data_IF_535181316440
#
_entry.id   IF_535181316440
#
_cell.length_a   1.000
_cell.length_b   1.000
_cell.length_c   1.000
_cell.angle_alpha   90.00
_cell.angle_beta   90.00
_cell.angle_gamma   90.00
#
_symmetry.space_group_name_H-M   'P 1'
#
loop_
_entity.id
_entity.type
_entity.pdbx_description
1 polymer ?
#
# COMPACT_ATOMS: atom_id res chain seq x y z
N UNK A 1 -42.88 -2.97 8.76
CA UNK A 1 -41.48 -3.57 8.89
C UNK A 1 -41.48 -3.86 10.25
N UNK A 2 -42.36 -3.36 11.72
CA UNK A 2 -42.09 -3.74 12.58
C UNK A 2 -42.46 -5.54 12.87
N UNK A 3 -43.47 -5.51 11.69
CA UNK A 3 -43.86 -7.31 11.98
C UNK A 3 -43.36 -8.19 11.23
N UNK A 4 -42.34 -8.08 10.42
CA UNK A 4 -41.52 -9.09 9.90
C UNK A 4 -40.59 -9.22 10.35
N UNK A 5 -40.29 -8.93 11.72
CA UNK A 5 -38.61 -9.21 12.60
C UNK A 5 -39.48 -9.94 13.38
N UNK A 6 -40.76 -10.00 14.25
CA UNK A 6 -41.00 -10.83 14.94
C UNK A 6 -41.79 -12.32 14.40
N UNK A 7 -41.46 -12.47 13.34
CA UNK A 7 -41.85 -13.88 12.58
C UNK A 7 -40.71 -14.48 12.62
N UNK A 8 -39.43 -14.36 12.75
CA UNK A 8 -38.64 -15.04 12.10
C UNK A 8 -38.23 -15.82 13.85
N UNK A 9 -38.52 -17.14 13.09
CA UNK A 9 -38.87 -18.15 14.36
C UNK A 9 -38.14 -19.14 15.14
N UNK A 10 -38.08 -19.17 16.57
CA UNK A 10 -37.25 -20.68 17.55
C UNK A 10 -37.68 -21.73 16.87
N UNK A 11 -38.86 -21.26 15.86
CA UNK A 11 -39.69 -23.20 15.62
C UNK A 11 -38.85 -23.39 14.28
N UNK A 12 -37.78 -23.06 13.79
CA UNK A 12 -36.76 -23.10 12.72
C UNK A 12 -35.84 -24.09 13.49
N UNK A 13 -35.71 -23.92 14.69
CA UNK A 13 -35.01 -24.73 15.39
C UNK A 13 -35.23 -25.49 15.99
N UNK A 14 -36.52 -25.68 17.00
CA UNK A 14 -37.13 -27.38 16.71
C UNK A 14 -37.58 -28.13 15.48
N UNK A 15 -37.40 -27.45 14.13
CA UNK A 15 -38.13 -27.99 13.02
C UNK A 15 -36.53 -28.93 12.72
N UNK A 16 -35.71 -28.26 13.12
CA UNK A 16 -34.03 -28.29 12.31
C UNK A 16 -33.54 -29.54 13.59
N UNK A 17 -33.74 -29.52 14.95
CA UNK A 17 -33.58 -30.90 15.34
C UNK A 17 -31.92 -30.38 16.41
N UNK A 18 -31.53 -29.41 16.27
CA UNK A 18 -30.47 -28.67 16.29
C UNK A 18 -30.78 -28.63 17.78
N UNK A 19 -29.70 -28.89 19.25
CA UNK A 19 -29.77 -28.71 20.29
C UNK A 19 -28.84 -27.55 20.65
N UNK A 20 -29.29 -26.51 21.03
CA UNK A 20 -27.92 -25.08 21.35
C UNK A 20 -27.62 -25.61 22.36
N UNK A 21 -26.40 -25.35 22.87
CA UNK A 21 -25.62 -25.17 24.06
C UNK A 21 -26.69 -24.33 25.25
N UNK A 22 -26.80 -24.44 26.48
CA UNK A 22 -27.71 -23.91 27.23
C UNK A 22 -27.45 -22.34 27.35
N UNK A 23 -26.39 -21.69 27.08
CA UNK A 23 -25.75 -20.55 27.05
C UNK A 23 -26.54 -19.69 25.60
N UNK A 24 -26.03 -20.34 24.74
CA UNK A 24 -26.81 -20.01 23.44
C UNK A 24 -28.09 -20.25 23.65
N UNK A 25 -29.10 -20.74 23.70
CA UNK A 25 -30.58 -21.40 24.04
C UNK A 25 -30.88 -19.91 24.96
N UNK A 26 -29.71 -19.56 26.26
CA UNK A 26 -30.18 -18.29 27.32
C UNK A 26 -30.40 -16.78 26.22
N UNK A 27 -29.17 -16.53 25.43
CA UNK A 27 -29.14 -15.56 24.33
C UNK A 27 -29.89 -15.31 23.13
N UNK A 28 -30.55 -16.27 22.52
CA UNK A 28 -32.01 -16.74 22.07
C UNK A 28 -32.70 -16.65 22.60
N UNK A 29 -32.89 -16.47 24.01
CA UNK A 29 -34.59 -16.55 24.64
C UNK A 29 -34.10 -14.95 24.90
N UNK A 30 -33.26 -14.44 25.25
CA UNK A 30 -33.22 -13.08 25.57
C UNK A 30 -33.50 -11.79 24.70
N UNK A 31 -32.57 -12.40 23.51
CA UNK A 31 -32.77 -11.65 22.48
C UNK A 31 -34.44 -11.59 21.87
N UNK A 32 -34.71 -12.47 21.87
CA UNK A 32 -36.70 -12.38 21.92
C UNK A 32 -37.50 -11.51 22.67
N UNK A 33 -37.26 -11.22 24.23
CA UNK A 33 -37.75 -10.13 25.11
C UNK A 33 -37.57 -8.85 24.71
N UNK A 34 -36.46 -8.49 23.62
CA UNK A 34 -36.02 -7.20 23.79
C UNK A 34 -36.35 -6.26 22.37
N UNK A 35 -37.11 -5.42 22.69
CA UNK A 35 -38.01 -4.55 21.64
C UNK A 35 -37.06 -4.19 20.86
N UNK A 36 -37.14 -3.61 19.57
CA UNK A 36 -36.22 -3.35 18.28
C UNK A 36 -35.42 -1.95 19.04
N UNK A 37 -34.40 -1.71 19.35
CA UNK A 37 -33.80 -0.21 19.47
C UNK A 37 -33.85 0.60 18.39
N UNK A 38 -33.52 1.62 18.26
CA UNK A 38 -33.23 2.76 17.38
C UNK A 38 -32.52 2.53 16.53
N UNK A 39 -31.42 1.41 16.53
CA UNK A 39 -30.70 0.65 15.06
C UNK A 39 -30.45 -0.26 15.25
N UNK A 40 -31.91 -1.27 14.41
CA UNK A 40 -31.98 -2.66 14.80
C UNK A 40 -30.85 -3.62 14.17
N UNK A 41 -30.40 -3.12 12.66
CA UNK A 41 -29.27 -3.92 12.09
C UNK A 41 -28.13 -4.08 12.97
N UNK A 42 -27.43 -2.82 13.42
CA UNK A 42 -26.28 -2.92 14.46
C UNK A 42 -26.97 -3.47 15.67
N UNK A 43 -27.75 -3.77 16.49
CA UNK A 43 -28.02 -4.79 17.39
C UNK A 43 -28.56 -6.19 16.94
N UNK A 44 -28.77 -6.45 15.46
CA UNK A 44 -28.78 -7.56 15.34
C UNK A 44 -27.29 -8.43 15.37
N UNK A 45 -26.60 -7.67 14.52
CA UNK A 45 -25.04 -7.97 14.35
C UNK A 45 -24.00 -8.08 15.52
N UNK A 46 -24.50 -7.08 16.64
CA UNK A 46 -24.03 -7.89 17.96
C UNK A 46 -24.51 -8.80 18.70
N UNK A 47 -25.59 -8.80 18.73
CA UNK A 47 -26.23 -10.63 19.22
C UNK A 47 -26.32 -11.53 17.88
N UNK A 48 -26.23 -11.64 17.14
CA UNK A 48 -25.70 -12.88 16.25
C UNK A 48 -24.38 -12.74 15.90
N UNK A 49 -23.53 -11.91 16.53
CA UNK A 49 -21.73 -11.91 16.72
C UNK A 49 -21.87 -12.85 18.02
N UNK A 50 -22.02 -12.81 19.37
CA UNK A 50 -22.41 -12.67 20.49
C UNK A 50 -22.75 -14.23 20.52
N UNK A 51 -24.03 -14.65 19.31
CA UNK A 51 -24.40 -15.93 19.76
C UNK A 51 -23.68 -16.85 19.09
N UNK A 52 -22.60 -16.28 17.95
CA UNK A 52 -21.81 -17.82 17.11
C UNK A 52 -20.64 -17.53 17.97
N UNK A 53 -20.17 -16.84 18.91
CA UNK A 53 -19.09 -17.04 19.35
C UNK A 53 -18.87 -17.56 20.74
N UNK A 54 -20.41 -17.42 21.26
CA UNK A 54 -20.69 -18.51 22.36
C UNK A 54 -21.17 -19.66 22.13
N UNK A 55 -21.97 -19.96 21.00
CA UNK A 55 -21.82 -21.47 20.22
C UNK A 55 -20.30 -21.96 19.93
N UNK A 56 -19.34 -21.65 19.56
CA UNK A 56 -17.98 -21.73 18.96
C UNK A 56 -17.12 -21.73 20.49
N UNK A 57 -17.23 -21.36 20.80
CA UNK A 57 -16.45 -21.36 22.56
C UNK A 57 -17.34 -22.46 23.40
N UNK A 58 -18.39 -23.41 22.97
CA UNK A 58 -19.15 -24.32 23.95
C UNK A 58 -18.38 -25.74 23.26
N UNK A 59 -18.54 -25.44 21.77
CA UNK A 59 -17.83 -26.94 20.88
C UNK A 59 -16.23 -27.04 21.55
N UNK A 60 -15.78 -25.65 20.94
CA UNK A 60 -14.33 -26.11 21.76
C UNK A 60 -13.96 -26.61 23.00
N UNK A 61 -14.86 -26.01 24.02
CA UNK A 61 -15.03 -27.11 25.40
C UNK A 61 -15.59 -28.65 25.59
N UNK A 62 -16.81 -28.21 24.56
CA UNK A 62 -17.17 -30.04 24.13
C UNK A 62 -15.90 -30.66 23.72
N UNK A 63 -15.20 -30.75 22.42
CA UNK A 63 -13.99 -31.18 22.16
C UNK A 63 -12.18 -31.11 23.23
N UNK A 64 -11.94 -30.20 24.02
CA UNK A 64 -11.55 -30.37 25.01
C UNK A 64 -11.94 -31.26 26.16
N UNK A 65 -13.55 -30.83 26.45
CA UNK A 65 -13.52 -32.80 27.64
C UNK A 65 -13.78 -33.94 26.95
N UNK A 66 -13.94 -33.82 25.20
CA UNK A 66 -14.33 -35.12 24.93
C UNK A 66 -14.74 -35.45 25.50
N UNK A 67 -16.55 -34.86 26.00
CA UNK A 67 -17.71 -35.29 25.89
C UNK A 67 -18.95 -34.13 25.53
N UNK A 68 -19.76 -34.23 25.53
CA UNK A 68 -21.12 -33.72 25.39
C UNK A 68 -21.13 -32.66 26.59
N UNK A 69 -22.33 -31.76 26.44
CA UNK A 69 -22.89 -30.95 27.57
C UNK A 69 -23.76 -31.64 28.32
N UNK A 70 -24.58 -32.63 28.02
CA UNK A 70 -25.51 -33.64 28.81
C UNK A 70 -24.77 -34.90 29.25
N UNK A 71 -23.88 -35.18 29.00
CA UNK A 71 -23.10 -36.44 29.34
C UNK A 71 -22.52 -36.78 30.94
N UNK A 72 -22.39 -37.67 31.36
CA UNK A 72 -21.97 -38.16 32.75
C UNK A 72 -20.58 -37.85 32.94
N UNK A 73 -20.17 -36.94 33.91
CA UNK A 73 -18.80 -36.78 34.05
C UNK A 73 -18.39 -38.38 34.40
N UNK A 74 -17.12 -38.75 33.83
CA UNK A 74 -16.22 -39.98 34.48
C UNK A 74 -15.39 -39.59 35.48
N UNK A 75 -15.48 -40.27 36.49
CA UNK A 75 -14.53 -40.03 37.55
C UNK A 75 -12.99 -39.29 37.30
N UNK A 76 -12.91 -39.09 37.89
CA UNK A 76 -11.29 -38.35 37.96
C UNK A 76 -11.06 -36.96 36.62
N UNK A 77 -12.24 -36.85 35.51
CA UNK A 77 -11.74 -36.47 34.52
C UNK A 77 -12.25 -34.42 34.22
N UNK A 78 -11.80 -33.69 33.59
CA UNK A 78 -11.95 -32.52 33.65
C UNK A 78 -13.63 -32.16 34.25
N UNK A 79 -14.14 -31.23 33.93
CA UNK A 79 -15.36 -30.73 34.26
C UNK A 79 -15.44 -29.03 34.46
N UNK A 80 -16.53 -28.30 33.65
CA UNK A 80 -17.12 -26.99 33.43
C UNK A 80 -17.18 -26.92 34.79
N UNK A 81 -16.49 -25.36 35.22
CA UNK A 81 -16.42 -24.55 36.29
C UNK A 81 -17.08 -23.18 36.14
N UNK A 82 -18.37 -22.90 35.47
CA UNK A 82 -19.14 -21.87 35.44
C UNK A 82 -18.14 -21.01 34.02
N UNK A 83 -18.63 -19.61 33.96
CA UNK A 83 -17.89 -18.98 33.31
C UNK A 83 -17.63 -17.23 33.71
N UNK A 84 -16.59 -16.79 33.10
CA UNK A 84 -16.23 -15.35 33.08
C UNK A 84 -16.73 -14.52 32.11
N UNK A 85 -17.58 -13.25 32.31
CA UNK A 85 -17.52 -12.63 31.18
C UNK A 85 -16.55 -11.87 30.67
N UNK A 86 -16.19 -12.04 29.55
CA UNK A 86 -15.17 -11.36 28.57
C UNK A 86 -15.80 -10.15 26.94
N UNK A 87 -14.79 -9.20 27.63
CA UNK A 87 -15.78 -8.04 26.54
C UNK A 87 -14.24 -8.08 25.46
N UNK A 88 -15.02 -8.38 24.07
CA UNK A 88 -14.36 -7.79 23.06
C UNK A 88 -14.61 -7.32 21.76
N UNK A 89 -13.72 -6.26 21.62
CA UNK A 89 -14.11 -5.18 20.51
C UNK A 89 -14.32 -5.30 19.19
N UNK A 90 -15.17 -5.12 18.81
CA UNK A 90 -15.44 -5.27 17.44
C UNK A 90 -16.05 -4.28 16.84
N UNK A 91 -15.94 -4.74 14.98
CA UNK A 91 -16.65 -3.85 14.06
C UNK A 91 -17.97 -2.78 14.44
N UNK A 92 -19.18 -3.67 15.10
CA UNK A 92 -20.27 -3.39 15.43
C UNK A 92 -20.45 -2.93 17.13
N UNK A 93 -19.52 -2.98 17.29
CA UNK A 93 -19.36 -2.59 19.24
C UNK A 93 -18.63 -3.37 20.11
N UNK A 94 -18.65 -3.82 20.99
CA UNK A 94 -18.28 -4.19 22.35
C UNK A 94 -19.51 -5.49 22.40
N UNK A 95 -18.50 -6.70 22.56
CA UNK A 95 -19.54 -7.86 22.43
C UNK A 95 -19.10 -8.97 23.99
N UNK A 96 -19.77 -8.42 24.81
CA UNK A 96 -19.47 -9.49 26.15
C UNK A 96 -19.77 -10.79 26.15
N UNK A 97 -19.00 -12.04 26.02
CA UNK A 97 -19.41 -13.23 25.80
C UNK A 97 -19.26 -13.83 27.35
N UNK A 98 -19.69 -15.15 28.00
CA UNK A 98 -19.55 -15.85 28.95
C UNK A 98 -18.37 -16.93 28.58
N UNK A 99 -16.78 -16.39 29.34
CA UNK A 99 -15.75 -17.40 28.48
C UNK A 99 -16.07 -18.63 29.50
N UNK A 100 -16.53 -20.03 29.00
CA UNK A 100 -16.13 -20.99 29.41
C UNK A 100 -14.81 -21.43 31.02
N UNK A 101 -15.22 -22.09 32.09
CA UNK A 101 -13.87 -22.44 32.58
C UNK A 101 -13.61 -23.75 32.85
N UNK A 102 -12.70 -23.87 32.87
CA UNK A 102 -12.63 -25.69 32.93
C UNK A 102 -11.59 -25.89 34.07
N UNK A 103 -12.07 -26.90 34.73
CA UNK A 103 -10.73 -27.67 36.26
C UNK A 103 -10.58 -29.10 35.69
N UNK A 104 -9.84 -29.81 36.29
CA UNK A 104 -9.82 -30.70 36.38
C UNK A 104 -7.86 -31.45 35.69
N UNK A 105 -7.90 -32.49 35.96
CA UNK A 105 -6.48 -33.15 35.19
C UNK A 105 -6.01 -32.58 33.60
N UNK A 106 -7.07 -32.10 32.87
CA UNK A 106 -6.17 -31.62 31.47
C UNK A 106 -5.49 -30.28 31.81
N UNK A 107 -5.81 -29.88 32.94
CA UNK A 107 -5.43 -28.52 32.92
C UNK A 107 -6.77 -27.39 32.99
N UNK A 108 -5.85 -26.15 32.76
CA UNK A 108 -7.02 -24.90 32.49
C UNK A 108 -7.55 -25.15 30.41
N UNK A 109 -8.85 -24.55 30.35
CA UNK A 109 -9.30 -24.25 29.05
C UNK A 109 -8.26 -23.31 27.85
N UNK A 110 -7.96 -23.30 27.57
CA UNK A 110 -7.91 -22.15 26.69
C UNK A 110 -8.54 -22.40 25.26
N UNK A 111 -9.20 -20.87 24.96
CA UNK A 111 -10.00 -21.02 23.39
C UNK A 111 -8.83 -20.77 22.51
N UNK A 112 -8.78 -21.68 21.19
CA UNK A 112 -8.28 -21.02 19.91
C UNK A 112 -8.65 -19.91 19.51
N UNK A 113 -10.00 -19.97 19.48
CA UNK A 113 -10.83 -18.76 18.49
C UNK A 113 -10.47 -17.08 19.29
N UNK A 114 -10.34 -17.33 20.65
CA UNK A 114 -10.47 -16.41 21.71
C UNK A 114 -9.19 -16.44 22.50
N UNK A 115 -7.77 -16.71 21.91
CA UNK A 115 -6.95 -16.63 23.06
C UNK A 115 -6.68 -15.44 23.69
N UNK A 116 -6.24 -15.56 25.47
CA UNK A 116 -6.24 -15.25 26.79
C UNK A 116 -5.97 -13.18 26.13
N UNK A 117 -5.13 -12.80 25.38
CA UNK A 117 -4.83 -11.86 24.85
C UNK A 117 -5.62 -10.87 24.03
N UNK A 118 -6.67 -11.61 23.00
CA UNK A 118 -7.73 -10.85 22.27
C UNK A 118 -8.33 -10.30 22.99
N UNK A 119 -8.12 -8.80 23.16
CA UNK A 119 -9.11 -7.97 22.73
C UNK A 119 -10.05 -7.08 22.19
N UNK A 120 -9.89 -7.42 20.73
CA UNK A 120 -10.53 -6.76 19.64
C UNK A 120 -10.11 -7.50 18.02
N UNK A 121 -10.77 -7.51 17.44
CA UNK A 121 -10.65 -7.92 16.33
C UNK A 121 -9.90 -7.88 15.58
N UNK A 122 -9.14 -8.56 15.04
CA UNK A 122 -7.85 -8.32 13.89
C UNK A 122 -8.46 -7.52 12.62
N UNK A 123 -9.38 -7.26 11.88
CA UNK A 123 -9.77 -5.89 11.31
C UNK A 123 -9.52 -4.64 11.79
N UNK A 124 -9.70 -4.64 13.56
CA UNK A 124 -9.76 -3.63 13.92
C UNK A 124 -8.42 -3.10 14.07
N UNK A 125 -7.77 -3.38 14.78
CA UNK A 125 -6.18 -3.34 14.71
C UNK A 125 -5.51 -3.30 13.42
N UNK A 126 -5.89 -3.89 12.07
CA UNK A 126 -5.63 -3.18 10.85
C UNK A 126 -6.20 -2.25 10.42
N UNK A 127 -7.12 -1.50 10.94
CA UNK A 127 -7.48 -0.49 10.28
C UNK A 127 -7.18 0.82 10.80
N UNK A 128 -6.90 0.77 12.03
CA UNK A 128 -6.15 1.71 13.02
C UNK A 128 -4.96 2.36 12.26
N UNK A 129 -3.76 1.68 11.68
CA UNK A 129 -3.18 2.04 11.11
C UNK A 129 -3.28 2.98 9.88
N UNK A 130 -4.08 2.21 8.94
CA UNK A 130 -4.73 2.69 7.48
C UNK A 130 -5.41 4.20 7.77
N UNK A 131 -6.36 4.33 8.76
CA UNK A 131 -6.70 5.75 9.41
C UNK A 131 -5.83 6.68 9.87
N UNK A 132 -4.67 6.20 10.48
CA UNK A 132 -3.80 7.31 10.21
C UNK A 132 -2.94 7.58 9.13
N UNK A 133 -2.53 6.84 8.79
CA UNK A 133 -2.11 6.77 7.15
C UNK A 133 -2.88 7.72 6.54
N UNK A 134 -4.16 7.69 5.94
CA UNK A 134 -5.33 8.42 5.41
C UNK A 134 -5.43 10.18 6.65
N UNK A 135 -3.93 10.40 6.78
CA UNK A 135 -4.30 11.76 7.63
C UNK A 135 -4.86 11.79 8.83
N UNK A 136 -5.37 11.02 9.52
CA UNK A 136 -6.78 11.07 10.89
C UNK A 136 -4.96 11.09 11.91
N UNK A 137 -5.47 12.25 12.82
CA UNK A 137 -4.27 12.28 13.78
C UNK A 137 -5.04 11.30 15.06
N UNK A 138 -4.11 10.97 16.12
CA UNK A 138 -4.40 9.76 16.77
C UNK A 138 -5.35 10.11 17.98
N UNK A 139 -5.37 11.58 18.09
CA UNK A 139 -6.91 11.82 18.95
C UNK A 139 -7.99 11.47 17.61
N UNK A 140 -8.13 11.95 16.35
CA UNK A 140 -9.35 11.74 15.38
C UNK A 140 -9.42 10.20 15.41
N UNK A 141 -8.30 9.49 15.02
CA UNK A 141 -8.78 7.96 15.44
C UNK A 141 -9.60 7.74 16.09
N UNK A 142 -9.03 8.11 17.02
CA UNK A 142 -9.45 7.76 18.82
C UNK A 142 -11.40 8.14 18.83
N UNK A 143 -11.33 9.39 18.05
CA UNK A 143 -12.90 9.94 18.51
C UNK A 143 -13.55 9.20 17.15
N UNK A 144 -12.81 8.49 16.87
CA UNK A 144 -13.85 7.94 14.94
C UNK A 144 -14.28 6.89 15.61
N UNK A 145 -13.25 5.91 16.18
CA UNK A 145 -13.42 4.30 16.60
C UNK A 145 -14.08 4.80 17.91
N UNK A 146 -13.89 5.73 18.49
CA UNK A 146 -14.66 5.71 19.59
C UNK A 146 -16.67 5.74 20.11
N UNK A 147 -16.07 6.18 18.85
CA UNK A 147 -18.00 6.40 18.38
C UNK A 147 -18.60 4.92 18.25
N UNK A 148 -17.77 4.31 17.34
CA UNK A 148 -17.70 2.92 17.09
C UNK A 148 -18.04 2.03 17.91
N UNK A 149 -17.25 2.30 18.78
CA UNK A 149 -16.90 1.25 20.04
C UNK A 149 -17.57 1.05 21.56
N UNK A 150 -17.94 2.66 21.53
CA UNK A 150 -18.84 2.47 22.63
C UNK A 150 -17.53 3.43 24.24
N UNK A 151 -18.32 3.24 24.70
CA UNK A 151 -17.78 4.64 25.95
C UNK A 151 -16.26 4.02 26.52
N UNK A 152 -15.77 2.81 26.34
CA UNK A 152 -14.79 2.47 26.54
C UNK A 152 -13.69 2.66 24.95
N UNK A 153 -13.58 3.87 24.37
CA UNK A 153 -13.15 3.43 23.01
C UNK A 153 -11.15 3.05 22.91
N UNK A 154 -10.87 3.66 21.98
CA UNK A 154 -9.18 2.88 21.99
C UNK A 154 -8.13 3.84 22.69
N UNK A 155 -7.56 3.49 23.91
CA UNK A 155 -6.59 4.35 24.46
C UNK A 155 -5.69 5.13 23.70
N UNK A 156 -5.31 6.68 23.93
CA UNK A 156 -4.51 7.33 23.02
C UNK A 156 -3.33 5.97 22.92
N UNK A 157 -2.65 6.00 23.60
CA UNK A 157 -1.20 4.67 23.61
C UNK A 157 -1.12 3.36 22.60
N UNK A 158 -2.35 2.94 22.52
CA UNK A 158 -2.86 1.50 21.60
C UNK A 158 -2.41 2.40 20.53
N UNK A 159 -3.31 3.50 19.77
CA UNK A 159 -3.23 4.09 18.80
C UNK A 159 -1.65 4.40 18.24
N UNK A 160 -1.12 4.70 19.38
CA UNK A 160 1.08 5.01 18.75
C UNK A 160 0.88 3.39 18.74
N UNK A 161 1.19 2.28 19.72
CA UNK A 161 1.62 1.16 19.07
C UNK A 161 0.97 0.75 18.20
N UNK A 162 -0.38 0.53 17.48
CA UNK A 162 -0.22 -0.15 16.35
C UNK A 162 0.34 0.90 15.12
N UNK A 163 0.39 2.26 15.27
CA UNK A 163 1.19 2.67 14.29
C UNK A 163 2.33 2.63 14.42
N UNK A 164 3.29 2.29 15.76
CA UNK A 164 4.33 2.17 15.46
C UNK A 164 4.68 0.51 14.76
N UNK A 165 3.85 -0.15 14.60
CA UNK A 165 4.03 -1.05 13.31
C UNK A 165 3.95 -1.17 12.01
N UNK A 166 3.54 0.04 11.91
CA UNK A 166 3.70 1.08 10.31
C UNK A 166 5.82 1.18 10.48
N UNK A 167 5.83 1.73 10.84
CA UNK A 167 7.78 2.22 11.32
C UNK A 167 8.68 0.72 11.20
N UNK A 168 8.18 0.03 12.25
CA UNK A 168 8.85 -1.96 11.99
C UNK A 168 8.71 -2.48 10.55
N UNK A 169 7.12 -2.41 10.52
CA UNK A 169 7.23 -3.32 8.80
C UNK A 169 8.10 -2.29 8.20
N UNK A 170 8.01 -0.88 8.18
CA UNK A 170 9.02 -0.21 6.61
C UNK A 170 10.34 -0.30 7.28
N UNK A 171 10.94 -0.85 8.50
CA UNK A 171 12.54 -1.08 8.63
C UNK A 171 12.94 -2.22 8.16
N UNK A 172 11.64 -3.32 8.38
CA UNK A 172 12.19 -4.59 8.12
C UNK A 172 12.38 -4.72 6.26
N UNK A 173 11.33 -4.23 5.85
CA UNK A 173 10.98 -3.63 4.18
C UNK A 173 12.29 -3.22 3.51
N UNK A 174 12.54 -2.32 3.86
CA UNK A 174 13.98 -1.19 3.83
C UNK A 174 15.04 -2.31 4.02
N UNK A 175 15.25 -3.37 4.35
CA UNK A 175 16.65 -3.93 4.63
C UNK A 175 16.26 -5.40 3.97
N UNK A 176 15.06 -5.58 3.06
CA UNK A 176 14.94 -7.13 2.62
C UNK A 176 15.79 -7.12 1.29
N UNK A 177 16.19 -8.82 1.07
CA UNK A 177 17.11 -9.03 0.09
C UNK A 177 16.11 -8.90 -1.21
N UNK A 178 16.80 -8.06 -2.46
CA UNK A 178 16.18 -8.03 -3.49
C UNK A 178 16.88 -8.66 -4.89
N UNK A 179 17.71 -9.93 -4.10
CA UNK A 179 18.47 -10.86 -5.42
C UNK A 179 17.56 -10.96 -6.08
N UNK A 180 16.69 -12.01 -5.56
CA UNK A 180 15.52 -12.94 -6.38
C UNK A 180 14.43 -11.97 -7.28
N UNK A 181 14.67 -10.57 -7.69
CA UNK A 181 13.92 -10.09 -8.31
C UNK A 181 14.68 -9.60 -9.13
N UNK A 182 14.04 -10.23 -10.56
CA UNK A 182 13.67 -10.29 -12.21
C UNK A 182 14.02 -8.73 -12.36
N UNK A 183 14.56 -8.13 -11.92
CA UNK A 183 14.45 -6.24 -12.62
C UNK A 183 13.89 -6.36 -13.73
N UNK A 184 13.40 -5.94 -14.74
CA UNK A 184 13.57 -5.94 -15.98
C UNK A 184 13.82 -4.19 -16.41
N UNK A 185 12.82 -3.15 -15.77
CA UNK A 185 12.96 -1.87 -15.68
C UNK A 185 12.46 -1.62 -14.24
N UNK A 186 13.84 -0.55 -14.07
CA UNK A 186 13.80 0.53 -13.00
C UNK A 186 13.74 2.12 -13.08
N UNK A 187 12.20 2.15 -12.58
CA UNK A 187 11.90 3.76 -12.13
C UNK A 187 12.50 4.76 -11.32
N UNK A 188 13.66 5.80 -11.65
CA UNK A 188 13.95 6.76 -10.28
C UNK A 188 13.49 8.26 -10.32
N UNK A 189 12.37 8.38 -9.23
CA UNK A 189 12.04 9.48 -9.08
C UNK A 189 11.96 10.42 -7.72
N UNK A 190 11.43 11.50 -7.76
CA UNK A 190 11.61 12.39 -6.23
C UNK A 190 10.20 12.89 -6.05
N UNK A 191 10.03 13.07 -5.29
CA UNK A 191 8.71 13.47 -4.27
C UNK A 191 8.38 14.49 -3.34
N UNK A 192 9.00 15.68 -4.23
CA UNK A 192 8.67 16.96 -2.94
C UNK A 192 7.23 16.91 -1.94
N UNK A 193 7.85 16.86 -1.07
CA UNK A 193 6.95 17.17 0.53
C UNK A 193 6.93 17.91 1.35
N UNK A 194 6.03 19.18 1.54
CA UNK A 194 5.95 19.92 2.78
C UNK A 194 6.45 19.32 4.18
N UNK A 195 6.83 19.65 4.77
CA UNK A 195 7.34 18.92 6.22
C UNK A 195 7.02 19.37 7.48
N UNK A 196 6.82 21.13 6.94
CA UNK A 196 6.65 21.80 8.36
C UNK A 196 5.57 22.87 8.07
N UNK A 197 4.90 22.86 8.86
CA UNK A 197 3.85 23.89 8.63
C UNK A 197 3.75 25.20 8.72
N UNK A 198 3.28 26.02 7.49
CA UNK A 198 3.74 27.71 7.79
C UNK A 198 5.38 27.85 7.36
N UNK A 199 6.02 26.71 7.12
CA UNK A 199 7.22 26.91 6.08
C UNK A 199 7.05 26.69 4.43
N UNK A 200 7.80 27.38 3.81
CA UNK A 200 7.85 27.02 2.41
C UNK A 200 9.36 25.56 1.96
N UNK A 201 9.85 25.19 3.58
CA UNK A 201 10.49 24.13 2.72
C UNK A 201 9.92 22.89 2.68
N UNK A 202 10.13 22.16 1.92
CA UNK A 202 9.56 21.38 0.53
C UNK A 202 11.35 19.99 1.32
N UNK A 203 10.47 18.83 1.36
CA UNK A 203 11.75 17.73 1.36
C UNK A 203 11.57 16.75 0.39
N UNK A 204 12.33 16.19 -0.17
CA UNK A 204 12.59 15.37 -1.40
C UNK A 204 12.61 14.05 -0.75
N UNK A 205 11.48 13.38 -1.28
CA UNK A 205 11.30 11.83 -1.24
C UNK A 205 11.79 10.96 -2.36
N UNK A 206 12.94 10.51 -2.66
CA UNK A 206 13.40 9.61 -3.38
C UNK A 206 13.02 7.79 -3.57
N UNK A 207 12.42 7.56 -4.63
CA UNK A 207 11.71 6.60 -4.85
C UNK A 207 12.19 5.64 -6.19
N UNK A 208 12.74 4.24 -6.05
CA UNK A 208 12.82 3.38 -6.70
C UNK A 208 11.27 2.53 -6.99
N UNK A 209 11.23 2.09 -8.29
CA UNK A 209 9.95 1.72 -8.42
C UNK A 209 10.62 0.54 -9.64
N UNK A 210 10.16 -0.32 -9.65
CA UNK A 210 10.72 -1.47 -10.44
C UNK A 210 9.69 -2.63 -11.20
N UNK A 211 9.79 -2.88 -12.56
CA UNK A 211 9.21 -3.87 -13.35
C UNK A 211 9.82 -4.68 -13.51
N UNK A 212 9.27 -5.91 -12.78
CA UNK A 212 9.80 -7.38 -13.11
C UNK A 212 9.45 -7.91 -14.40
N UNK A 213 10.31 -9.13 -14.18
CA UNK A 213 10.05 -10.13 -15.47
C UNK A 213 8.62 -10.94 -15.48
N UNK A 214 7.57 -10.64 -14.85
CA UNK A 214 6.75 -11.01 -14.86
C UNK A 214 5.53 -10.46 -14.83
N UNK A 215 5.99 -8.60 -15.12
CA UNK A 215 4.96 -7.57 -15.35
C UNK A 215 4.80 -7.00 -14.20
N UNK A 216 4.34 -8.02 -13.17
CA UNK A 216 4.89 -6.99 -11.73
C UNK A 216 5.26 -5.56 -11.59
N UNK A 217 4.78 -4.87 -10.64
CA UNK A 217 5.29 -2.94 -10.29
C UNK A 217 5.81 -3.59 -8.98
N UNK A 218 6.53 -3.26 -8.47
CA UNK A 218 7.58 -2.65 -7.00
C UNK A 218 7.80 -1.75 -6.83
N UNK A 219 7.85 -1.21 -5.77
CA UNK A 219 8.84 -0.06 -4.60
C UNK A 219 9.64 -0.84 -4.28
N UNK A 220 11.29 -0.27 -5.02
CA UNK A 220 12.27 -1.28 -3.97
C UNK A 220 12.75 -0.33 -2.88
N UNK A 221 12.60 1.02 -3.17
CA UNK A 221 13.32 1.68 -2.00
C UNK A 221 12.30 3.14 -1.60
N UNK A 222 12.52 3.68 -0.72
CA UNK A 222 11.97 5.30 -0.25
C UNK A 222 12.96 5.69 0.51
N UNK A 223 13.55 6.80 0.15
CA UNK A 223 14.49 7.90 1.16
C UNK A 223 14.16 9.32 1.43
N UNK A 224 15.09 9.71 2.08
CA UNK A 224 14.90 10.96 2.15
C UNK A 224 15.88 11.47 1.42
N UNK A 225 15.84 12.29 0.24
CA UNK A 225 16.73 13.04 -0.67
C UNK A 225 16.90 14.84 0.09
N UNK A 226 18.37 15.03 0.26
CA UNK A 226 18.68 16.31 0.44
C UNK A 226 18.51 17.24 -0.84
N UNK A 227 17.52 18.14 -0.92
CA UNK A 227 17.16 18.78 -2.35
C UNK A 227 17.61 17.48 -3.99
N UNK A 228 17.31 16.60 -3.88
CA UNK A 228 17.97 15.83 -4.98
C UNK A 228 19.20 15.44 -5.31
N UNK A 229 20.37 15.65 -4.05
CA UNK A 229 21.42 15.58 -4.46
C UNK A 229 22.28 14.45 -5.35
N UNK A 230 23.22 14.65 -5.61
CA UNK A 230 23.58 13.70 -6.36
C UNK A 230 24.57 12.33 -5.17
N UNK A 231 24.72 13.13 -4.27
CA UNK A 231 24.75 12.18 -2.58
C UNK A 231 23.56 10.86 -2.46
N UNK A 232 22.76 11.64 -2.48
CA UNK A 232 21.40 10.96 -2.09
C UNK A 232 21.11 9.92 -3.24
N UNK A 233 21.26 10.14 -4.53
CA UNK A 233 21.07 9.24 -5.47
C UNK A 233 21.79 8.00 -5.02
N UNK A 234 23.30 8.53 -5.37
CA UNK A 234 24.42 7.71 -4.69
C UNK A 234 23.98 6.82 -3.36
N UNK A 235 23.54 7.00 -2.38
CA UNK A 235 23.59 6.12 -1.47
C UNK A 235 22.40 5.55 -1.53
N UNK A 236 21.37 5.74 -2.54
CA UNK A 236 20.18 4.86 -2.41
C UNK A 236 20.87 3.64 -3.92
N UNK A 237 20.96 4.42 -4.57
CA UNK A 237 21.46 3.10 -5.48
C UNK A 237 22.50 2.23 -4.53
N UNK A 238 23.68 2.74 -4.09
CA UNK A 238 24.51 2.00 -3.71
C UNK A 238 23.58 0.65 -2.65
N UNK A 239 22.63 1.57 -1.53
CA UNK A 239 21.31 0.52 -0.75
C UNK A 239 21.27 -0.34 -1.55
N UNK A 240 20.85 -0.14 -2.84
CA UNK A 240 20.22 -1.40 -3.61
C UNK A 240 20.86 -2.27 -4.33
N UNK A 241 21.94 -1.61 -4.31
CA UNK A 241 22.94 -2.79 -4.90
C UNK A 241 23.47 -4.17 -3.73
N UNK A 242 23.71 -3.26 -2.76
CA UNK A 242 24.34 -3.53 -1.48
C UNK A 242 22.57 -4.82 -1.00
N UNK A 243 21.82 -4.52 -1.33
CA UNK A 243 20.72 -5.60 -1.16
C UNK A 243 20.52 -6.68 -2.27
N UNK A 244 21.49 -6.38 -2.82
CA UNK A 244 21.68 -7.56 -4.20
C UNK A 244 20.53 -7.19 -5.23
N UNK A 245 19.89 -6.53 -5.79
CA UNK A 245 19.49 -5.57 -6.86
C UNK A 245 20.80 -6.09 -8.10
N UNK A 246 19.79 -6.77 -8.99
CA UNK A 246 20.71 -7.11 -10.24
C UNK A 246 20.47 -5.89 -11.21
N UNK A 247 21.16 -5.44 -12.12
CA UNK A 247 21.29 -4.37 -13.33
C UNK A 247 19.64 -4.93 -14.09
N UNK A 248 19.19 -3.73 -14.01
CA UNK A 248 18.06 -3.78 -14.85
C UNK A 248 18.58 -3.98 -16.39
N UNK A 249 17.58 -3.96 -17.23
CA UNK A 249 17.61 -3.39 -18.32
C UNK A 249 17.89 -2.31 -19.03
N UNK A 250 16.84 -1.82 -18.30
CA UNK A 250 16.64 0.21 -18.68
C UNK A 250 16.20 0.82 -17.43
N UNK A 251 16.81 1.88 -17.42
CA UNK A 251 16.75 2.72 -16.00
C UNK A 251 15.98 3.97 -16.64
N UNK A 252 14.74 4.70 -15.92
CA UNK A 252 14.47 5.58 -16.54
C UNK A 252 14.14 6.52 -15.37
N UNK A 253 14.58 8.04 -16.13
CA UNK A 253 14.57 9.29 -14.75
C UNK A 253 14.11 10.26 -15.45
N UNK A 254 14.14 11.49 -14.78
CA UNK A 254 13.41 12.79 -14.88
C UNK A 254 14.16 13.45 -16.00
N UNK A 255 15.71 12.79 -15.78
CA UNK A 255 16.58 13.33 -16.10
C UNK A 255 17.86 14.49 -15.39
N UNK A 256 17.47 14.69 -14.02
CA UNK A 256 18.11 15.35 -13.21
C UNK A 256 20.11 15.29 -12.95
N UNK A 257 20.44 16.00 -13.12
CA UNK A 257 21.99 15.92 -13.00
C UNK A 257 22.52 14.94 -12.23
N UNK A 258 21.86 15.36 -10.92
CA UNK A 258 22.93 14.31 -9.80
C UNK A 258 22.16 12.84 -9.86
N UNK A 259 20.86 12.60 -10.42
CA UNK A 259 20.54 11.37 -10.64
C UNK A 259 21.34 10.48 -11.77
N UNK A 260 21.61 11.30 -12.74
CA UNK A 260 21.91 10.99 -13.91
C UNK A 260 23.54 10.51 -13.60
N UNK A 261 24.56 11.52 -12.82
CA UNK A 261 25.49 10.85 -12.65
C UNK A 261 25.75 9.94 -11.57
N UNK A 262 24.64 9.75 -10.82
CA UNK A 262 24.46 8.52 -9.63
C UNK A 262 23.81 7.27 -10.27
N UNK A 263 23.60 7.25 -11.73
CA UNK A 263 22.91 6.08 -12.21
C UNK A 263 24.60 5.53 -13.22
N UNK A 264 25.23 6.68 -13.95
CA UNK A 264 26.46 6.41 -14.20
C UNK A 264 27.31 6.04 -13.53
N UNK A 265 27.91 6.33 -12.02
CA UNK A 265 28.54 5.77 -11.17
C UNK A 265 28.15 4.04 -10.83
N UNK A 266 26.72 3.50 -11.02
CA UNK A 266 26.62 3.01 -10.45
C UNK A 266 26.38 1.57 -11.30
N UNK A 267 25.95 2.36 -12.58
CA UNK A 267 24.92 1.45 -13.27
C UNK A 267 25.29 1.81 -14.95
N UNK A 268 26.88 1.99 -15.26
CA UNK A 268 27.64 2.90 -16.40
C UNK A 268 27.02 1.96 -18.01
N UNK A 269 26.84 0.51 -17.76
CA UNK A 269 26.41 -0.05 -19.00
C UNK A 269 25.10 -0.47 -19.24
N UNK A 270 23.51 0.42 -18.05
CA UNK A 270 22.52 -0.17 -18.31
C UNK A 270 22.29 1.19 -19.56
N UNK A 271 21.32 0.75 -20.18
CA UNK A 271 20.07 1.49 -21.24
C UNK A 271 19.66 2.42 -20.12
N UNK A 272 19.39 3.91 -20.80
CA UNK A 272 18.96 5.36 -20.11
C UNK A 272 18.06 5.85 -20.90
N UNK A 273 16.58 6.03 -20.42
CA UNK A 273 15.44 6.78 -21.21
C UNK A 273 15.35 7.73 -19.90
N UNK A 274 14.90 8.97 -20.94
CA UNK A 274 14.65 10.60 -19.83
C UNK A 274 13.20 10.50 -20.24
N UNK A 275 12.70 11.15 -18.86
CA UNK A 275 11.15 11.14 -19.50
C UNK A 275 10.54 12.37 -20.04
N UNK A 276 10.12 11.21 -21.61
CA UNK A 276 9.68 12.36 -22.42
C UNK A 276 8.56 13.29 -21.95
N UNK A 277 8.00 13.47 -20.77
CA UNK A 277 7.01 14.01 -20.08
C UNK A 277 7.66 15.25 -19.42
N UNK A 278 8.72 15.35 -18.71
CA UNK A 278 9.72 16.20 -18.11
C UNK A 278 10.68 16.71 -19.65
N UNK A 279 10.91 16.37 -20.19
CA UNK A 279 11.85 16.68 -21.25
C UNK A 279 10.82 17.92 -22.09
N UNK A 280 9.50 17.45 -22.32
CA UNK A 280 8.41 18.02 -23.47
C UNK A 280 8.11 19.64 -22.26
N UNK A 281 8.10 19.80 -20.82
CA UNK A 281 7.80 20.09 -19.58
C UNK A 281 8.99 21.62 -19.90
N UNK A 282 10.04 21.25 -19.85
CA UNK A 282 11.52 21.37 -19.93
C UNK A 282 11.38 22.56 -21.34
N UNK A 283 11.25 21.82 -22.46
CA UNK A 283 11.15 22.80 -23.36
C UNK A 283 10.39 24.11 -23.70
N UNK A 284 9.31 23.47 -23.27
CA UNK A 284 8.20 24.50 -23.14
C UNK A 284 8.31 26.00 -21.84
N UNK A 285 8.77 25.85 -20.73
CA UNK A 285 9.50 26.41 -20.02
C UNK A 285 10.44 27.66 -20.69
N UNK A 286 10.65 27.06 -21.83
CA UNK A 286 11.80 28.17 -22.68
C UNK A 286 11.29 29.05 -23.50
N UNK A 287 9.99 28.97 -23.90
CA UNK A 287 8.66 29.56 -24.57
C UNK A 287 7.31 30.15 -23.69
N UNK A 288 7.16 31.19 -24.43
CA UNK A 288 6.12 31.95 -24.14
C UNK A 288 4.80 31.48 -23.91
N UNK A 289 4.27 31.45 -22.85
CA UNK A 289 2.64 31.22 -23.00
C UNK A 289 1.86 30.91 -24.05
N UNK A 290 1.88 32.34 -24.67
CA UNK A 290 1.09 32.11 -26.17
C UNK A 290 1.45 31.27 -27.09
N UNK A 291 2.89 31.05 -27.11
CA UNK A 291 3.18 29.74 -28.06
C UNK A 291 3.32 28.87 -27.57
N UNK A 292 2.98 28.13 -25.93
CA UNK A 292 3.66 26.56 -25.74
C UNK A 292 2.59 25.69 -26.25
N UNK A 293 1.30 26.07 -27.00
CA UNK A 293 0.38 24.90 -27.64
C UNK A 293 0.94 24.67 -28.82
N UNK A 294 1.58 25.74 -29.79
CA UNK A 294 1.73 25.74 -31.22
C UNK A 294 3.24 24.65 -30.96
N UNK A 295 4.12 25.52 -30.05
CA UNK A 295 5.51 24.16 -29.76
C UNK A 295 5.40 23.19 -29.65
N UNK A 296 4.14 23.05 -27.95
CA UNK A 296 4.30 21.55 -27.72
C UNK A 296 3.73 20.75 -28.47
N UNK A 297 2.87 21.12 -29.06
CA UNK A 297 2.40 20.00 -30.35
C UNK A 297 3.42 19.44 -31.29
N UNK A 298 4.55 20.53 -31.91
CA UNK A 298 5.50 20.06 -32.50
C UNK A 298 6.85 19.29 -31.98
N UNK A 299 7.22 19.40 -30.65
CA UNK A 299 7.59 18.79 -29.99
C UNK A 299 7.19 17.31 -29.23
N UNK A 300 5.87 17.42 -29.07
CA UNK A 300 5.30 15.92 -29.43
C UNK A 300 5.41 14.66 -30.26
N UNK A 301 5.30 15.62 -31.56
CA UNK A 301 5.72 14.59 -32.92
C UNK A 301 7.04 14.21 -32.84
N UNK A 302 8.28 15.07 -31.80
CA UNK A 302 9.43 14.55 -31.77
C UNK A 302 9.41 13.58 -30.90
N UNK A 303 8.87 13.62 -29.39
CA UNK A 303 9.07 12.81 -28.77
C UNK A 303 8.24 11.34 -28.91
N UNK A 304 7.14 11.43 -29.46
CA UNK A 304 6.09 10.47 -29.50
C UNK A 304 6.07 10.01 -30.73
N UNK A 305 6.65 10.24 -32.25
CA UNK A 305 6.58 9.75 -33.15
C UNK A 305 6.33 7.90 -33.38
N UNK A 306 5.79 7.18 -34.34
CA UNK A 306 5.73 5.71 -34.20
C UNK A 306 6.27 5.36 -34.62
N UNK A 307 7.61 5.90 -35.39
CA UNK A 307 8.94 5.32 -35.55
C UNK A 307 10.47 6.42 -35.18
N UNK A 308 11.60 5.71 -34.97
CA UNK A 308 12.44 6.63 -34.85
C UNK A 308 13.01 7.71 -36.02
N UNK A 309 12.60 6.85 -37.60
CA UNK A 309 12.95 7.63 -38.40
C UNK A 309 12.01 8.91 -38.79
N UNK A 310 10.50 9.19 -38.37
CA UNK A 310 9.51 9.68 -38.46
C UNK A 310 9.90 10.59 -37.25
N UNK A 311 10.40 10.08 -36.09
CA UNK A 311 11.26 11.26 -34.78
C UNK A 311 12.24 12.27 -35.36
N UNK A 312 13.09 11.53 -36.32
CA UNK A 312 14.30 12.24 -36.28
C UNK A 312 14.00 13.52 -38.00
N UNK A 313 13.00 13.13 -39.12
CA UNK A 313 11.90 14.04 -39.47
C UNK A 313 11.02 15.10 -39.13
N UNK A 314 10.48 14.91 -37.74
CA UNK A 314 9.88 15.47 -36.91
C UNK A 314 11.09 16.63 -36.42
N UNK A 315 12.11 16.27 -35.93
CA UNK A 315 13.17 16.94 -35.13
C UNK A 315 13.26 18.14 -36.37
N UNK A 316 13.76 17.60 -37.66
CA UNK A 316 14.52 18.63 -38.72
C UNK A 316 13.30 19.59 -38.57
N UNK A 317 12.00 19.30 -38.85
CA UNK A 317 10.99 20.17 -38.98
C UNK A 317 10.92 21.34 -37.93
N UNK A 318 11.49 20.86 -36.65
CA UNK A 318 10.81 21.81 -35.34
C UNK A 318 11.96 22.45 -35.80
N UNK A 319 13.27 21.81 -35.66
CA UNK A 319 14.40 22.94 -35.98
C UNK A 319 14.04 24.46 -36.70
N UNK A 320 13.65 23.51 -37.78
CA UNK A 320 13.29 24.60 -39.09
C UNK A 320 12.29 25.94 -38.98
N UNK A 321 11.66 24.88 -37.93
CA UNK A 321 10.25 26.08 -37.39
C UNK A 321 10.77 27.14 -36.39
N UNK A 322 11.49 26.54 -35.39
CA UNK A 322 11.79 27.39 -33.93
C UNK A 322 13.00 27.87 -33.82
N UNK A 323 13.82 27.50 -34.36
CA UNK A 323 15.64 28.01 -34.43
C UNK A 323 15.70 29.16 -34.41
N UNK A 324 14.70 29.95 -35.01
CA UNK A 324 15.25 31.45 -34.98
C UNK A 324 14.47 32.22 -34.19
N UNK A 325 12.94 31.69 -33.58
CA UNK A 325 11.92 32.07 -32.72
C UNK A 325 12.31 31.85 -31.26
N UNK A 326 12.65 30.74 -31.17
CA UNK A 326 12.76 29.82 -29.75
C UNK A 326 14.41 29.02 -29.91
N UNK A 327 15.74 29.01 -29.89
CA UNK A 327 16.65 28.92 -29.79
C UNK A 327 16.97 28.28 -28.65
N UNK A 328 16.59 28.52 -27.32
CA UNK A 328 16.89 27.69 -26.46
C UNK A 328 15.76 26.56 -25.86
N UNK A 329 14.51 26.91 -26.64
CA UNK A 329 13.90 25.79 -26.79
C UNK A 329 14.31 24.49 -27.63
N UNK A 330 14.39 25.13 -29.57
CA UNK A 330 15.38 24.00 -29.70
C UNK A 330 16.89 23.28 -29.33
N UNK A 331 17.57 24.21 -28.77
CA UNK A 331 18.53 23.46 -28.23
C UNK A 331 18.62 22.61 -26.84
N UNK A 332 17.30 22.69 -26.31
CA UNK A 332 16.72 22.15 -25.06
C UNK A 332 16.41 20.92 -25.17
N UNK A 333 14.97 20.57 -26.35
CA UNK A 333 14.56 19.30 -27.32
C UNK A 333 15.78 18.48 -27.55
N UNK A 334 17.25 18.88 -28.12
CA UNK A 334 18.55 18.28 -28.69
C UNK A 334 19.09 17.91 -27.50
N UNK A 335 19.32 18.73 -26.65
CA UNK A 335 19.98 17.98 -25.38
C UNK A 335 19.19 16.53 -24.84
N UNK A 336 20.56 15.52 -25.34
CA UNK A 336 20.46 14.86 -24.21
C UNK A 336 19.07 13.87 -25.24
N UNK A 337 18.59 14.30 -26.24
CA UNK A 337 17.33 13.43 -26.84
C UNK A 337 17.68 12.20 -27.36
N UNK A 338 18.79 11.39 -27.59
CA UNK A 338 18.84 9.97 -27.68
C UNK A 338 18.97 9.36 -26.55
N UNK A 339 18.42 9.78 -25.23
CA UNK A 339 18.38 9.44 -24.37
C UNK A 339 16.62 9.65 -23.90
N UNK A 340 15.67 10.25 -24.68
CA UNK A 340 14.46 10.42 -24.70
C UNK A 340 14.07 9.15 -25.63
N UNK A 341 14.64 8.84 -26.88
CA UNK A 341 14.74 7.98 -27.51
C UNK A 341 14.40 6.16 -27.75
N UNK A 342 15.38 6.48 -26.50
CA UNK A 342 15.93 4.89 -25.92
C UNK A 342 14.93 3.65 -25.78
N UNK A 343 13.36 4.02 -26.03
CA UNK A 343 12.39 3.26 -25.63
C UNK A 343 12.23 2.58 -27.10
N UNK A 344 12.27 3.40 -28.22
CA UNK A 344 11.99 2.58 -29.58
C UNK A 344 13.17 0.99 -29.76
N UNK A 345 14.18 0.57 -28.88
CA UNK A 345 14.58 -0.21 -28.83
C UNK A 345 14.16 -1.67 -28.41
N UNK A 346 13.11 -1.18 -27.36
CA UNK A 346 12.31 -2.23 -26.23
C UNK A 346 11.23 -2.19 -27.14
N UNK A 347 10.44 -3.26 -26.47
CA UNK A 347 8.82 -4.23 -26.90
C UNK A 347 7.76 -2.72 -26.98
N UNK A 348 7.40 -2.81 -28.63
CA UNK A 348 6.11 -1.63 -28.96
C UNK A 348 5.17 -1.64 -27.75
N UNK A 349 4.92 -2.67 -27.50
CA UNK A 349 3.59 -2.92 -26.21
C UNK A 349 4.05 -1.97 -24.75
N UNK A 350 5.46 -1.92 -24.84
CA UNK A 350 5.95 -1.63 -23.38
C UNK A 350 6.10 -0.07 -23.72
N UNK A 351 6.43 0.69 -25.01
CA UNK A 351 6.72 2.31 -25.28
C UNK A 351 5.55 3.29 -24.24
N UNK A 352 4.57 3.33 -23.89
CA UNK A 352 3.79 3.97 -24.01
C UNK A 352 3.83 4.13 -21.97
N UNK A 353 4.71 3.11 -21.59
CA UNK A 353 4.94 2.88 -20.26
C UNK A 353 6.03 3.41 -19.51
N UNK A 354 7.08 2.81 -20.62
CA UNK A 354 8.94 2.85 -20.06
C UNK A 354 9.36 4.54 -20.57
N UNK A 355 8.40 5.09 -21.70
CA UNK A 355 9.28 6.35 -22.01
C UNK A 355 8.78 7.85 -20.74
N UNK A 356 8.13 7.40 -19.99
CA UNK A 356 7.51 8.46 -19.18
C UNK A 356 7.94 8.03 -17.60
N UNK A 357 8.04 8.70 -16.68
CA UNK A 357 8.36 8.07 -15.04
C UNK A 357 6.53 8.49 -14.59
N UNK A 358 5.70 8.63 -15.09
CA UNK A 358 4.32 9.14 -14.93
C UNK A 358 3.48 7.40 -14.40
N UNK A 359 3.72 6.63 -14.47
CA UNK A 359 3.51 5.48 -13.48
C UNK A 359 3.45 6.13 -12.05
N UNK A 360 4.70 7.07 -11.28
CA UNK A 360 4.76 7.26 -10.27
C UNK A 360 3.81 8.74 -9.65
N UNK A 361 3.61 9.35 -10.80
CA UNK A 361 3.02 10.09 -10.55
C UNK A 361 1.69 10.63 -9.65
N UNK A 362 0.64 9.83 -10.55
CA UNK A 362 -0.69 9.52 -9.72
C UNK A 362 -0.39 9.18 -8.45
N UNK A 363 0.34 8.04 -7.82
CA UNK A 363 0.05 7.99 -6.45
C UNK A 363 1.33 8.69 -5.41
N UNK A 364 2.52 9.30 -6.39
CA UNK A 364 2.87 10.76 -5.80
C UNK A 364 1.72 12.22 -5.48
N UNK A 365 1.23 11.82 -6.01
CA UNK A 365 0.07 13.18 -6.02
C UNK A 365 -0.88 12.69 -4.55
N UNK A 366 -1.48 11.44 -4.43
CA UNK A 366 -1.95 10.95 -3.35
C UNK A 366 -1.37 11.32 -2.10
N UNK A 367 0.45 10.44 -2.20
CA UNK A 367 1.09 10.85 -0.80
C UNK A 367 1.29 12.21 -0.83
N UNK A 368 1.40 13.25 -2.08
CA UNK A 368 1.76 14.33 -1.65
C UNK A 368 0.38 14.99 -0.62
N UNK A 369 -0.99 15.03 -1.23
CA UNK A 369 -2.12 15.05 -0.61
C UNK A 369 -2.23 14.74 0.84
N UNK A 370 -1.86 13.87 1.37
CA UNK A 370 -2.15 12.52 2.30
C UNK A 370 -1.16 13.44 3.32
N UNK A 371 0.11 13.58 2.65
CA UNK A 371 1.40 14.09 3.34
C UNK A 371 1.01 15.87 4.04
N UNK A 372 0.49 16.47 2.98
CA UNK A 372 0.12 18.01 3.35
C UNK A 372 -0.92 17.85 4.46
N UNK A 373 -2.10 17.15 4.63
CA UNK A 373 -3.37 17.36 5.49
C UNK A 373 -2.67 16.32 6.74
N UNK A 374 -1.19 15.77 7.09
CA UNK A 374 -1.36 15.46 7.90
C UNK A 374 -0.04 16.73 8.23
N UNK A 375 0.75 17.21 7.83
CA UNK A 375 1.15 18.27 8.30
C UNK A 375 0.19 19.73 8.74
N UNK A 376 -1.01 20.13 7.81
CA UNK A 376 -1.56 20.96 8.54
C UNK A 376 -2.11 20.11 10.18
N UNK A 377 -2.15 19.14 10.04
CA UNK A 377 -2.85 18.47 11.84
C UNK A 377 -2.21 18.71 12.48
N UNK A 378 -0.78 18.27 12.67
CA UNK A 378 0.42 18.16 13.08
C UNK A 378 1.74 18.89 13.89
N UNK A 379 1.41 19.73 12.57
CA UNK A 379 2.42 20.95 12.63
C UNK A 379 3.69 20.48 11.82
N UNK A 380 4.04 19.18 11.89
CA UNK A 380 5.83 18.56 11.09
C UNK A 380 5.39 17.23 11.48
N UNK A 381 5.69 16.08 10.98
CA UNK A 381 6.70 15.26 11.00
C UNK A 381 7.41 14.86 12.40
N UNK A 382 7.40 13.89 13.10
CA UNK A 382 8.01 13.79 14.39
C UNK A 382 9.39 13.38 14.15
N UNK A 383 9.58 12.86 13.16
CA UNK A 383 11.12 11.96 13.09
C UNK A 383 11.11 11.72 11.35
N UNK A 384 11.83 11.56 10.71
CA UNK A 384 12.25 11.22 9.39
C UNK A 384 12.00 10.17 8.99
N UNK A 385 11.78 8.84 10.06
CA UNK A 385 11.87 7.46 9.43
C UNK A 385 10.36 7.16 9.92
N UNK A 386 9.34 7.88 10.48
CA UNK A 386 7.91 7.88 10.48
C UNK A 386 7.44 8.34 9.14
N UNK A 387 8.25 9.80 9.12
CA UNK A 387 7.28 10.21 7.49
C UNK A 387 7.85 9.42 6.09
N UNK A 388 9.34 8.49 6.20
CA UNK A 388 9.38 7.54 5.02
C UNK A 388 8.21 6.12 5.27
N UNK A 389 8.11 6.00 6.19
CA UNK A 389 7.28 4.36 6.65
C UNK A 389 5.81 4.80 6.28
N UNK A 390 5.36 6.53 6.36
CA UNK A 390 3.75 6.54 6.23
C UNK A 390 4.15 6.61 3.94
N UNK A 391 5.19 7.27 4.20
CA UNK A 391 5.36 7.52 2.35
C UNK A 391 5.22 5.55 1.70
N UNK A 392 5.79 5.02 2.47
CA UNK A 392 5.78 3.93 1.67
C UNK A 392 4.53 2.40 2.31
N UNK A 393 4.11 3.01 3.53
CA UNK A 393 2.94 2.58 3.21
C UNK A 393 1.59 3.21 2.28
N UNK A 394 2.20 4.15 2.00
CA UNK A 394 0.65 4.81 1.02
C UNK A 394 1.04 4.28 -0.49
N UNK A 395 2.53 4.01 -0.59
CA UNK A 395 2.94 3.55 -1.86
C UNK A 395 2.59 2.12 -2.34
N UNK A 396 2.75 1.03 -0.99
CA UNK A 396 2.39 -0.18 -1.38
C UNK A 396 1.13 -0.43 -0.88
N UNK A 397 0.00 0.79 -0.68
CA UNK A 397 -1.20 0.61 -0.70
C UNK A 397 -1.58 1.19 -2.37
N UNK A 398 -1.26 1.79 -2.71
CA UNK A 398 -1.36 2.19 -4.40
C UNK A 398 -0.93 1.45 -5.03
N UNK A 399 0.24 0.53 -4.81
CA UNK A 399 0.49 -0.64 -5.11
C UNK A 399 0.10 -1.88 -5.65
N UNK A 400 -1.11 -2.21 -4.72
CA UNK A 400 -1.74 -3.37 -4.90
C UNK A 400 -2.77 -3.29 -6.03
N UNK A 401 -3.15 -1.42 -6.24
CA UNK A 401 -3.96 -0.90 -7.76
C UNK A 401 -3.48 -1.50 -8.59
N UNK A 402 -2.14 -1.21 -8.49
CA UNK A 402 -1.22 -1.21 -10.33
C UNK A 402 -1.54 -2.50 -11.16
N UNK A 403 -1.72 -2.37 -12.56
CA UNK A 403 -2.02 -3.57 -13.65
C UNK A 403 -0.40 -3.80 -13.81
N UNK A 404 0.01 -4.69 -13.77
CA UNK A 404 0.92 -6.00 -14.14
C UNK A 404 1.32 -4.95 -16.02
N UNK A 405 2.24 -5.13 -16.39
CA UNK A 405 2.70 -4.75 -17.78
C UNK A 405 2.89 -6.39 -18.50
N UNK A 406 2.27 -6.04 -19.80
CA UNK A 406 1.84 -7.49 -20.62
C UNK A 406 3.37 -7.52 -20.91
N UNK A 407 3.26 -9.04 -20.61
CA UNK A 407 4.56 -9.60 -20.76
C UNK A 407 4.46 -10.55 -21.66
N UNK A 408 3.93 -9.88 -22.87
CA UNK A 408 4.11 -11.10 -24.31
C UNK A 408 4.88 -11.84 -24.98
N UNK A 409 5.08 -13.23 -25.24
CA UNK A 409 6.29 -14.00 -25.71
C UNK A 409 7.18 -13.33 -26.34
N UNK A 410 6.68 -12.51 -27.48
CA UNK A 410 7.18 -11.31 -27.94
C UNK A 410 7.97 -10.35 -27.44
N UNK A 411 7.64 -9.95 -26.78
CA UNK A 411 8.19 -9.02 -25.46
C UNK A 411 9.61 -9.42 -24.45
N UNK A 412 8.91 -10.78 -24.39
CA UNK A 412 9.96 -11.46 -23.09
C UNK A 412 11.17 -12.26 -24.63
N UNK A 413 10.92 -12.06 -25.49
CA UNK A 413 12.04 -13.01 -26.44
C UNK A 413 13.02 -11.56 -26.65
N UNK A 414 12.78 -10.71 -27.10
CA UNK A 414 13.44 -9.10 -27.03
C UNK A 414 13.99 -8.66 -26.19
N UNK A 415 13.39 -8.69 -24.80
CA UNK A 415 13.74 -8.46 -23.58
C UNK A 415 14.92 -9.50 -23.45
N UNK A 416 15.07 -10.73 -23.62
CA UNK A 416 16.33 -11.77 -23.59
C UNK A 416 17.07 -11.90 -24.18
N UNK A 417 16.87 -11.28 -25.39
CA UNK A 417 18.54 -11.13 -26.48
C UNK A 417 18.91 -9.80 -25.67
N UNK A 418 18.17 -8.61 -25.80
CA UNK A 418 18.87 -7.35 -24.89
C UNK A 418 19.58 -7.71 -23.50
N UNK A 419 19.17 -8.75 -23.13
CA UNK A 419 19.92 -8.96 -21.58
C UNK A 419 21.38 -10.10 -22.09
N UNK A 420 21.16 -10.83 -23.22
CA UNK A 420 22.44 -11.41 -23.44
C UNK A 420 23.07 -10.66 -24.20
N UNK A 421 22.95 -9.90 -24.90
CA UNK A 421 24.00 -8.74 -25.47
C UNK A 421 24.90 -7.81 -24.33
N UNK A 422 23.56 -7.48 -23.56
CA UNK A 422 24.29 -6.65 -22.35
C UNK A 422 25.26 -7.56 -21.75
N UNK A 423 25.20 -8.37 -21.70
CA UNK A 423 26.53 -9.18 -20.86
C UNK A 423 27.19 -9.43 -21.59
N UNK A 424 27.47 -9.84 -22.98
CA UNK A 424 28.50 -10.23 -24.08
C UNK A 424 29.36 -9.06 -24.20
N UNK A 425 28.74 -7.34 -23.98
CA UNK A 425 29.30 -6.17 -23.79
C UNK A 425 29.73 -5.77 -22.15
N UNK A 426 29.60 -6.36 -21.27
CA UNK A 426 30.08 -6.62 -19.79
C UNK A 426 31.13 -7.52 -19.48
N UNK A 427 31.35 -8.24 -20.52
CA UNK A 427 32.57 -9.74 -20.35
C UNK A 427 33.84 -9.13 -21.52
#
# INVERSE_FOLDING_TARGET
MAEIVAQVPWQVTQKVGVKLPRKAAQLVEAAMQITASQHPLAWIAQWGARLMLQVALEEEVMAFLGRDWYERRPKGSSWRNGSKPRTVKMAGGDVTIAMPQVRGAGGPFHSGLLPPYLTRMRELEEAIPLLYLHGLSTRRVQKALGKLLGKRGLGKTTVVRLTQRLVEAFVTWRQRDLSRLPVVYLFLDGIRLGVRKGTREKETILVAHAVLADGRREVLAVALGSRESTRAWMDLLEDLKRRGLSEPLLIITDGGSGLLAAVEAHFPHVARQHCTKHKLANVLEKVPKGSQAEVGDAARRVLYAPTLAQAEEALALFERAYAKRFPSAVECLKRDLQACWTYYWFPLSHWKRIRTTNVLERSFREVSRVARDRVRQIGRFQDELRALAMVHALLQEAQAGWQALSMSREAQSILEAMRIRGKAQAA
#
